data_IF_718841733164
#
_entry.id   IF_718841733164
#
_cell.length_a   1.000
_cell.length_b   1.000
_cell.length_c   1.000
_cell.angle_alpha   90.00
_cell.angle_beta   90.00
_cell.angle_gamma   90.00
#
_symmetry.space_group_name_H-M   'P 1'
#
loop_
_entity.id
_entity.type
_entity.pdbx_description
1 polymer ?
#
# COMPACT_ATOMS: atom_id res chain seq x y z
N UNK A 1 -12.99 8.79 16.20
CA UNK A 1 -12.80 8.41 14.59
C UNK A 1 -12.78 7.10 14.09
N UNK A 2 -14.40 7.11 13.23
CA UNK A 2 -14.47 5.40 12.78
C UNK A 2 -14.42 5.43 12.08
N UNK A 3 -14.87 6.64 10.63
CA UNK A 3 -14.85 6.32 9.46
C UNK A 3 -14.00 5.97 8.61
N UNK A 4 -13.00 6.02 8.68
CA UNK A 4 -12.02 5.52 7.25
C UNK A 4 -12.05 3.86 7.58
N UNK A 5 -12.22 3.20 8.44
CA UNK A 5 -12.33 1.34 9.09
C UNK A 5 -13.30 0.98 8.38
N UNK A 6 -14.72 1.62 8.17
CA UNK A 6 -15.53 1.62 7.72
C UNK A 6 -15.94 1.69 5.82
N UNK A 7 -15.37 2.70 5.58
CA UNK A 7 -15.05 3.03 4.48
C UNK A 7 -14.34 1.37 3.68
N UNK A 8 -13.20 1.65 4.28
CA UNK A 8 -12.11 0.55 3.74
C UNK A 8 -12.61 -1.15 3.89
N UNK A 9 -13.53 -1.55 4.98
CA UNK A 9 -14.20 -2.73 5.03
C UNK A 9 -15.55 -2.66 3.78
N UNK A 10 -15.90 -2.20 3.58
CA UNK A 10 -16.71 -1.67 1.93
C UNK A 10 -16.07 -1.70 0.74
N UNK A 11 -15.23 -1.07 0.74
CA UNK A 11 -14.26 -1.31 -0.53
C UNK A 11 -13.84 -2.89 -0.38
N UNK A 12 -13.05 -2.91 0.64
CA UNK A 12 -12.70 -4.68 0.63
C UNK A 12 -13.98 -5.79 -0.16
N UNK A 13 -15.54 -5.41 0.58
CA UNK A 13 -16.39 -6.22 -0.23
C UNK A 13 -16.28 -6.01 -1.21
N UNK A 14 -16.54 -4.88 -1.94
CA UNK A 14 -16.53 -4.54 -3.26
C UNK A 14 -15.61 -4.67 -4.12
N UNK A 15 -14.52 -5.42 -4.02
CA UNK A 15 -13.09 -5.56 -4.78
C UNK A 15 -13.27 -7.16 -5.41
N UNK A 16 -13.46 -7.71 -6.65
CA UNK A 16 -13.00 -9.28 -6.73
C UNK A 16 -12.13 -9.77 -6.16
N UNK A 17 -12.54 -11.28 -5.20
CA UNK A 17 -11.77 -11.61 -4.30
C UNK A 17 -10.03 -11.94 -5.14
N UNK A 18 -9.61 -12.06 -6.14
CA UNK A 18 -9.07 -12.35 -7.22
C UNK A 18 -7.59 -10.86 -6.68
N UNK A 19 -8.81 -9.60 -6.77
CA UNK A 19 -7.84 -8.39 -6.92
C UNK A 19 -7.40 -8.35 -6.00
N UNK A 20 -8.56 -9.23 -4.60
CA UNK A 20 -8.06 -9.16 -3.37
C UNK A 20 -6.86 -9.68 -2.72
N UNK A 21 -6.52 -10.53 -3.04
CA UNK A 21 -5.68 -11.74 -2.80
C UNK A 21 -4.60 -10.93 -3.62
N UNK A 22 -4.54 -10.26 -4.89
CA UNK A 22 -2.78 -10.29 -5.34
C UNK A 22 -2.43 -8.56 -4.68
N UNK A 23 -3.63 -7.70 -4.10
CA UNK A 23 -2.72 -6.82 -3.19
C UNK A 23 -2.77 -7.07 -1.69
N UNK A 24 -3.15 -8.10 -1.12
CA UNK A 24 -3.01 -8.58 0.02
C UNK A 24 -1.80 -9.39 -0.13
N UNK A 25 -1.21 -10.21 -1.03
CA UNK A 25 -0.06 -10.66 -1.57
C UNK A 25 1.11 -9.54 -2.02
N UNK A 26 0.69 -8.05 -1.80
CA UNK A 26 2.06 -7.69 -2.81
C UNK A 26 3.00 -7.30 -0.95
N UNK A 27 4.18 -7.40 -1.38
CA UNK A 27 5.35 -6.62 -0.69
C UNK A 27 5.27 -5.33 -0.33
N UNK A 28 5.43 -4.39 0.63
CA UNK A 28 5.45 -3.09 1.03
C UNK A 28 6.87 -3.18 1.56
N UNK A 29 7.76 -1.98 0.75
CA UNK A 29 8.85 -1.96 1.47
C UNK A 29 9.15 -0.56 1.24
N UNK A 30 9.23 0.07 2.83
CA UNK A 30 9.64 2.24 2.98
C UNK A 30 11.02 1.77 2.76
N UNK A 31 11.17 2.43 1.49
CA UNK A 31 12.67 2.69 1.54
C UNK A 31 12.86 4.24 1.98
N UNK A 32 13.80 4.64 2.76
CA UNK A 32 13.81 6.03 3.82
C UNK A 32 14.97 6.53 2.59
N UNK A 33 14.39 7.81 1.82
CA UNK A 33 14.67 8.42 1.29
C UNK A 33 15.40 9.62 1.63
N UNK A 34 16.94 10.14 1.46
CA UNK A 34 17.13 11.66 1.20
C UNK A 34 16.56 12.51 0.93
N UNK A 35 16.13 13.39 1.48
CA UNK A 35 15.10 14.58 0.63
C UNK A 35 13.55 14.13 1.21
N UNK A 36 13.27 14.23 2.15
CA UNK A 36 11.71 15.31 2.20
C UNK A 36 10.21 14.34 2.30
N UNK A 37 10.30 13.25 1.58
CA UNK A 37 9.00 12.11 1.46
C UNK A 37 9.70 10.75 1.49
N UNK A 38 9.30 9.67 2.12
CA UNK A 38 9.34 8.38 2.45
C UNK A 38 8.80 8.11 1.19
N UNK A 39 9.24 7.04 0.68
CA UNK A 39 8.73 6.32 -0.93
C UNK A 39 8.61 5.01 0.11
N UNK A 40 7.23 4.45 -0.24
CA UNK A 40 6.89 3.35 -0.35
C UNK A 40 6.75 2.78 -1.70
N UNK A 41 8.03 1.82 -1.59
CA UNK A 41 7.58 0.33 -2.68
C UNK A 41 6.51 -0.12 -2.84
N UNK A 42 5.85 -0.53 -3.43
CA UNK A 42 4.67 -1.89 -3.60
C UNK A 42 5.41 -2.82 -4.83
N UNK A 43 5.30 -4.21 -4.15
CA UNK A 43 5.67 -5.39 -5.25
C UNK A 43 4.80 -5.90 -5.16
N UNK A 44 4.12 -6.15 -6.15
CA UNK A 44 2.87 -7.44 -6.10
C UNK A 44 3.31 -8.18 -6.79
N UNK A 45 2.94 -9.83 -6.31
CA UNK A 45 3.40 -10.84 -6.85
C UNK A 45 3.23 -11.08 -8.16
N UNK A 46 4.28 -11.41 -8.89
CA UNK A 46 4.29 -11.89 -9.87
C UNK A 46 4.90 -10.40 -10.89
N UNK A 47 4.94 -9.25 -10.42
CA UNK A 47 5.48 -7.80 -11.12
C UNK A 47 6.53 -7.43 -10.52
N UNK A 48 7.18 -6.23 -11.30
CA UNK A 48 7.81 -5.46 -11.08
C UNK A 48 7.80 -4.36 -9.54
N UNK A 49 8.23 -4.13 -8.75
CA UNK A 49 8.04 -3.54 -7.23
C UNK A 49 8.34 -2.09 -8.14
N UNK A 50 7.41 -0.58 -8.11
CA UNK A 50 7.20 0.25 -8.27
C UNK A 50 7.04 1.22 -6.83
N UNK A 51 7.34 2.13 -7.35
CA UNK A 51 6.76 3.54 -5.89
C UNK A 51 5.81 3.56 -5.89
N UNK A 52 4.80 3.88 -4.99
CA UNK A 52 3.30 3.85 -4.72
C UNK A 52 3.12 5.41 -5.13
N UNK A 53 2.19 5.37 -6.32
CA UNK A 53 1.67 6.94 -6.92
C UNK A 53 0.12 6.46 -7.82
N UNK A 54 -0.34 7.26 -7.65
CA UNK A 54 -1.72 7.30 -8.06
C UNK A 54 -1.65 6.59 -9.72
N UNK A 55 -0.83 7.59 -10.38
CA UNK A 55 -0.50 6.97 -11.76
C UNK A 55 0.15 5.65 -12.02
N UNK A 56 1.08 4.81 -11.42
CA UNK A 56 1.70 3.96 -10.93
C UNK A 56 0.54 2.82 -10.51
N UNK A 57 -0.05 3.01 -9.30
CA UNK A 57 -1.06 2.38 -8.80
C UNK A 57 -2.30 2.16 -10.20
N UNK A 58 -3.16 3.04 -10.74
CA UNK A 58 -3.79 2.86 -12.19
C UNK A 58 -2.94 2.07 -13.18
N UNK A 59 -1.67 2.32 -13.73
CA UNK A 59 -1.10 1.55 -14.63
C UNK A 59 -0.77 0.35 -14.36
N UNK A 60 -0.23 -0.06 -13.36
CA UNK A 60 -0.39 -1.66 -12.39
C UNK A 60 -2.11 -2.28 -12.63
N UNK A 61 -3.16 -1.50 -12.08
CA UNK A 61 -4.48 -2.22 -11.73
C UNK A 61 -4.60 -2.48 -13.29
N UNK A 62 -4.68 -1.73 -14.64
CA UNK A 62 -5.16 -1.44 -15.84
C UNK A 62 -4.02 -2.91 -16.60
N UNK A 63 -2.82 -2.90 -16.14
CA UNK A 63 -2.18 -4.32 -16.49
C UNK A 63 -2.01 -5.72 -16.06
N UNK A 64 -2.69 -5.70 -14.44
CA UNK A 64 -2.68 -6.97 -13.94
C UNK A 64 -4.17 -6.81 -14.48
N UNK A 65 -5.48 -6.63 -14.52
CA UNK A 65 -6.91 -6.68 -14.52
C UNK A 65 -7.10 -5.91 -15.46
N UNK A 66 -6.78 -6.39 -16.86
CA UNK A 66 -7.76 -5.26 -17.58
C UNK A 66 -8.86 -5.40 -18.16
N UNK A 67 -9.80 -6.42 -17.26
CA UNK A 67 -11.27 -6.92 -17.11
C UNK A 67 -11.58 -5.59 -16.11
N UNK A 68 -11.22 -4.87 -15.56
CA UNK A 68 -11.91 -4.32 -14.64
C UNK A 68 -12.99 -2.63 -15.01
N UNK A 69 -13.41 -2.65 -14.32
CA UNK A 69 -14.69 -1.27 -14.35
C UNK A 69 -13.91 0.02 -13.64
N UNK A 70 -14.22 0.95 -14.18
CA UNK A 70 -13.65 2.38 -13.46
C UNK A 70 -13.80 2.29 -12.11
N UNK A 71 -15.16 1.60 -11.87
CA UNK A 71 -14.97 2.07 -10.28
C UNK A 71 -14.60 1.25 -9.71
N UNK A 72 -13.72 -0.59 -10.33
CA UNK A 72 -13.42 -1.77 -9.29
C UNK A 72 -12.14 -0.90 -9.14
N UNK A 73 -11.25 -0.38 -10.35
CA UNK A 73 -9.76 0.18 -10.57
C UNK A 73 -10.10 1.26 -9.15
N UNK A 74 -10.85 1.78 -9.21
CA UNK A 74 -11.08 3.26 -7.74
C UNK A 74 -10.96 3.15 -6.51
N UNK A 75 -11.87 1.50 -6.68
CA UNK A 75 -11.68 1.35 -5.00
C UNK A 75 -10.65 0.05 -4.70
N UNK A 76 -10.13 0.01 -5.50
CA UNK A 76 -8.92 -1.22 -5.33
C UNK A 76 -7.52 -0.28 -5.12
N UNK A 77 -7.54 1.05 -5.89
CA UNK A 77 -6.32 2.06 -5.47
C UNK A 77 -6.59 2.75 -4.07
N UNK A 78 -7.62 2.75 -3.77
CA UNK A 78 -8.26 3.16 -2.45
C UNK A 78 -7.63 2.30 -1.40
N UNK A 79 -8.12 0.97 -1.84
CA UNK A 79 -7.62 0.01 -0.69
C UNK A 79 -6.26 0.04 -0.64
N UNK A 80 -5.27 0.15 -1.51
CA UNK A 80 -3.69 0.22 -1.84
C UNK A 80 -3.48 0.90 -0.99
N UNK A 81 -4.07 1.90 -1.53
CA UNK A 81 -3.94 3.59 -0.54
C UNK A 81 -3.66 3.07 0.80
N UNK A 82 -4.54 2.59 1.44
CA UNK A 82 -5.49 2.65 2.63
C UNK A 82 -4.19 1.74 3.30
N UNK A 83 -3.36 0.36 2.70
CA UNK A 83 -2.89 -0.92 3.09
C UNK A 83 -1.45 0.29 3.41
N UNK A 84 -0.71 1.01 2.50
CA UNK A 84 0.50 1.78 2.25
C UNK A 84 0.40 3.04 3.34
N UNK A 85 -0.43 3.27 3.09
CA UNK A 85 -0.93 4.30 4.64
C UNK A 85 -0.60 3.76 6.21
N UNK A 86 -1.10 2.59 6.48
CA UNK A 86 -0.86 1.51 7.61
C UNK A 86 0.16 1.26 7.39
N UNK A 87 1.03 0.47 6.77
CA UNK A 87 2.89 0.09 6.87
C UNK A 87 3.34 1.44 6.96
N UNK A 88 3.17 2.54 6.40
CA UNK A 88 3.95 3.64 6.15
C UNK A 88 3.97 4.41 8.18
N UNK A 89 2.77 4.03 8.39
CA UNK A 89 2.11 4.54 10.07
C UNK A 89 3.14 3.15 11.11
N UNK A 90 3.31 2.11 10.96
CA UNK A 90 3.71 1.03 11.46
C UNK A 90 5.27 1.08 11.33
N UNK A 91 5.67 1.42 10.05
CA UNK A 91 7.28 1.43 9.89
C UNK A 91 7.85 2.82 10.33
N UNK A 92 7.08 3.77 11.04
CA UNK A 92 7.48 4.78 11.80
C UNK A 92 7.27 4.71 12.98
N UNK A 93 6.83 3.78 13.22
CA UNK A 93 6.39 3.32 15.21
C UNK A 93 7.15 2.29 15.38
N UNK A 94 7.97 1.70 14.01
CA UNK A 94 9.01 1.10 14.70
C UNK A 94 10.67 1.53 14.52
N UNK A 95 10.53 2.16 13.78
CA UNK A 95 12.05 3.51 13.91
C UNK A 95 12.42 4.04 14.89
N UNK A 96 11.18 5.28 15.65
CA UNK A 96 10.87 5.41 17.36
C UNK A 96 11.36 4.90 18.02
N UNK A 97 11.55 3.68 17.93
CA UNK A 97 12.20 2.50 18.95
C UNK A 97 13.70 2.35 18.82
N UNK A 98 14.10 2.36 17.34
CA UNK A 98 15.39 1.68 17.23
C UNK A 98 16.77 2.55 17.83
N UNK A 99 16.37 3.56 18.26
CA UNK A 99 17.70 4.68 18.77
C UNK A 99 18.45 4.47 19.82
N UNK A 100 18.27 3.59 21.01
CA UNK A 100 18.30 3.45 22.79
C UNK A 100 18.95 2.34 22.91
N UNK A 101 19.57 1.51 22.44
CA UNK A 101 19.92 0.79 22.66
C UNK A 101 22.09 0.07 22.57
N UNK A 102 22.13 1.45 21.88
CA UNK A 102 23.81 1.16 21.58
C UNK A 102 24.68 2.24 21.87
N UNK A 103 24.29 3.16 23.18
CA UNK A 103 25.20 4.12 23.83
C UNK A 103 25.00 3.89 25.70
N UNK A 104 25.23 2.30 25.85
CA UNK A 104 25.07 2.67 27.17
C UNK A 104 26.56 1.44 27.53
N UNK A 105 27.76 1.78 27.17
CA UNK A 105 29.02 1.13 27.88
C UNK A 105 29.87 2.56 28.85
#
# INVERSE_FOLDING_TARGET
MGWGKKKVAAERAAIPGEILASIEGAQFYTRNGDNDAPRIIVQPEGFGGFIFSDDSVDKWLKRAFPELTPHQMERAANYLASLVRSHFRESRRSQGKAKNWVNGW
#
